data_IF_598532237393
#
_entry.id   IF_598532237393
#
_cell.length_a   1.000
_cell.length_b   1.000
_cell.length_c   1.000
_cell.angle_alpha   90.00
_cell.angle_beta   90.00
_cell.angle_gamma   90.00
#
_symmetry.space_group_name_H-M   'P 1'
#
loop_
_entity.id
_entity.type
_entity.pdbx_description
1 polymer ?
#
# COMPACT_ATOMS: atom_id res chain seq x y z
N UNK A 1 19.45 -3.03 0.21
CA UNK A 1 20.01 -4.26 1.15
C UNK A 1 18.53 -5.07 0.51
N UNK A 2 18.09 -6.59 0.48
CA UNK A 2 17.32 -7.54 0.01
C UNK A 2 16.02 -6.98 1.22
N UNK A 3 14.68 -7.05 1.14
CA UNK A 3 13.96 -6.48 2.76
C UNK A 3 14.07 -8.03 3.57
N UNK A 4 14.83 -7.50 4.68
CA UNK A 4 14.77 -8.90 5.31
C UNK A 4 13.54 -8.98 6.28
N UNK A 5 12.47 -8.05 6.21
CA UNK A 5 11.32 -8.43 7.04
C UNK A 5 9.93 -7.56 5.71
N UNK A 6 8.77 -8.32 5.88
CA UNK A 6 7.73 -8.50 5.40
C UNK A 6 7.56 -6.96 4.90
N UNK A 7 7.58 -6.54 6.03
CA UNK A 7 6.75 -5.25 6.56
C UNK A 7 7.72 -3.52 5.89
N UNK A 8 8.87 -4.29 5.37
CA UNK A 8 9.86 -3.19 4.78
C UNK A 8 9.28 -3.10 3.26
N UNK A 9 8.67 -4.21 2.45
CA UNK A 9 7.70 -3.95 1.15
C UNK A 9 6.17 -4.57 1.60
N UNK A 10 5.36 -3.54 2.76
CA UNK A 10 4.23 -3.83 2.98
C UNK A 10 3.11 -4.13 1.37
N UNK A 11 2.98 -3.19 0.69
CA UNK A 11 2.42 -3.17 -0.20
C UNK A 11 2.54 -4.20 -1.17
N UNK A 12 3.88 -4.56 -1.81
CA UNK A 12 4.36 -5.45 -2.53
C UNK A 12 3.96 -6.85 -1.95
N UNK A 13 4.19 -7.25 -0.34
CA UNK A 13 3.75 -8.14 0.12
C UNK A 13 2.29 -8.79 0.14
N UNK A 14 1.66 -7.83 0.50
CA UNK A 14 -0.03 -7.94 0.60
C UNK A 14 -0.34 -8.14 -0.52
N UNK A 15 -0.28 -7.29 -1.49
CA UNK A 15 -0.80 -7.50 -2.98
C UNK A 15 -0.14 -8.77 -3.95
N UNK A 16 0.58 -9.75 -3.18
CA UNK A 16 1.60 -10.99 -4.23
C UNK A 16 0.85 -11.96 -3.17
N UNK A 17 0.08 -11.57 -1.77
CA UNK A 17 -0.21 -12.75 -0.44
C UNK A 17 -1.46 -12.70 -0.58
N UNK A 18 -2.06 -12.56 0.65
CA UNK A 18 -3.38 -12.56 1.35
C UNK A 18 -4.02 -11.41 0.85
N UNK A 19 -3.66 -10.37 0.17
CA UNK A 19 -4.66 -9.52 -0.46
C UNK A 19 -4.08 -9.24 -2.30
N UNK A 20 -3.99 -10.27 -2.46
CA UNK A 20 -3.85 -10.97 -4.09
C UNK A 20 -4.94 -10.42 -5.17
N UNK A 21 -6.08 -10.67 -4.27
CA UNK A 21 -7.52 -10.31 -5.21
C UNK A 21 -7.79 -8.60 -5.12
N UNK A 22 -6.87 -8.04 -4.60
CA UNK A 22 -7.03 -6.53 -4.45
C UNK A 22 -6.12 -6.22 -5.58
N UNK A 23 -5.61 -6.79 -6.09
CA UNK A 23 -4.73 -6.13 -7.19
C UNK A 23 -4.89 -5.78 -8.67
N UNK A 24 -4.38 -4.93 -9.17
CA UNK A 24 -4.46 -4.65 -10.46
C UNK A 24 -3.04 -4.82 -10.69
N UNK A 25 -2.52 -4.96 -11.80
CA UNK A 25 -1.20 -5.61 -12.41
C UNK A 25 -0.79 -5.15 -13.80
N UNK A 26 0.27 -4.13 -13.73
CA UNK A 26 0.58 -3.70 -15.31
C UNK A 26 2.12 -4.07 -15.11
N UNK A 27 2.52 -5.32 -16.09
CA UNK A 27 4.14 -5.86 -16.26
C UNK A 27 4.62 -5.83 -15.15
N UNK A 28 5.74 -5.55 -14.20
CA UNK A 28 6.26 -5.85 -12.79
C UNK A 28 5.67 -4.82 -12.02
N UNK A 29 4.88 -4.28 -12.29
CA UNK A 29 3.87 -2.73 -10.98
C UNK A 29 2.82 -3.75 -10.69
N UNK A 30 2.21 -3.60 -9.37
CA UNK A 30 0.88 -3.89 -8.69
C UNK A 30 0.68 -2.81 -8.11
N UNK A 31 -0.38 -2.49 -7.91
CA UNK A 31 -1.06 -1.59 -7.42
C UNK A 31 -2.75 -2.07 -6.43
N UNK A 32 -3.16 -1.39 -5.19
CA UNK A 32 -4.41 -1.74 -4.88
C UNK A 32 -5.32 -1.07 -5.89
N UNK A 33 -6.49 -1.80 -5.67
CA UNK A 33 -7.88 -1.38 -6.24
C UNK A 33 -7.99 0.14 -6.10
N UNK A 34 -8.66 1.17 -7.35
CA UNK A 34 -8.64 2.38 -6.63
C UNK A 34 -10.00 2.96 -5.54
N UNK A 35 -11.33 1.86 -5.43
CA UNK A 35 -11.78 1.73 -4.60
C UNK A 35 -11.42 0.94 -3.12
N UNK A 36 -10.25 0.91 -2.93
CA UNK A 36 -9.95 0.62 -1.81
C UNK A 36 -8.72 1.29 -1.29
N UNK A 37 -7.55 1.60 -2.37
CA UNK A 37 -6.36 2.35 -1.88
C UNK A 37 -5.72 2.92 -3.03
N UNK A 38 -4.92 3.71 -2.80
CA UNK A 38 -3.57 4.77 -3.89
C UNK A 38 -2.40 3.57 -4.25
N UNK A 39 -2.12 2.77 -3.04
CA UNK A 39 -1.06 2.13 -2.53
C UNK A 39 -0.37 1.29 -3.77
N UNK A 40 0.89 1.29 -4.31
CA UNK A 40 1.22 0.75 -5.42
C UNK A 40 2.55 0.25 -5.23
N UNK A 41 3.21 -0.99 -5.57
CA UNK A 41 4.75 -1.82 -5.31
C UNK A 41 5.41 -2.00 -6.76
N UNK A 42 6.35 -2.28 -7.01
CA UNK A 42 7.22 -2.82 -8.03
C UNK A 42 7.99 -4.22 -7.93
N UNK A 43 8.20 -5.17 -9.09
CA UNK A 43 9.17 -6.03 -8.63
C UNK A 43 10.32 -5.50 -9.38
N UNK A 44 11.23 -6.65 -9.36
CA UNK A 44 12.84 -6.26 -9.55
C UNK A 44 12.58 -5.69 -11.47
N UNK A 45 11.88 -6.77 -11.69
CA UNK A 45 11.52 -6.70 -13.21
C UNK A 45 10.28 -5.19 -14.05
N UNK A 46 9.84 -4.57 -13.04
CA UNK A 46 9.55 -3.28 -13.53
C UNK A 46 9.97 -2.44 -14.46
N UNK A 47 9.49 -2.08 -15.36
CA UNK A 47 10.01 -1.01 -16.23
C UNK A 47 9.00 0.37 -16.38
N UNK A 48 9.89 1.17 -16.48
CA UNK A 48 9.44 2.70 -16.48
C UNK A 48 7.92 2.81 -17.02
N UNK A 49 7.79 2.59 -18.32
CA UNK A 49 6.49 2.34 -19.06
C UNK A 49 5.52 1.21 -18.27
N UNK A 50 5.74 0.49 -17.64
CA UNK A 50 4.61 -0.22 -16.21
C UNK A 50 4.13 1.04 -15.61
N UNK A 51 4.66 1.63 -14.71
CA UNK A 51 4.22 2.76 -14.03
C UNK A 51 3.18 3.88 -14.38
N UNK A 52 4.07 3.97 -15.81
CA UNK A 52 3.62 5.55 -16.47
C UNK A 52 1.66 4.75 -17.00
N UNK A 53 2.08 3.36 -17.62
CA UNK A 53 0.52 2.80 -18.24
C UNK A 53 -0.45 2.70 -17.25
N UNK A 54 0.26 2.28 -15.70
CA UNK A 54 -0.72 2.21 -14.82
C UNK A 54 -1.25 3.40 -14.02
N UNK A 55 -0.10 4.33 -13.26
CA UNK A 55 -0.88 5.83 -13.24
C UNK A 55 -2.05 6.16 -14.33
N UNK A 56 -1.90 6.28 -15.65
CA UNK A 56 -2.81 7.04 -16.65
C UNK A 56 -4.05 6.30 -16.35
N UNK A 57 -3.76 4.77 -16.38
CA UNK A 57 -5.53 4.08 -16.10
C UNK A 57 -5.82 4.57 -14.83
N UNK A 58 -5.29 4.56 -13.95
CA UNK A 58 -5.50 4.15 -12.09
C UNK A 58 -5.43 5.56 -11.68
N UNK A 59 -4.81 6.74 -12.02
CA UNK A 59 -4.59 8.03 -11.21
C UNK A 59 -3.63 7.82 -10.33
N UNK A 60 -3.35 8.28 -9.42
CA UNK A 60 -1.86 8.98 -8.33
C UNK A 60 -1.62 7.33 -7.98
N UNK A 61 -0.71 7.64 -7.36
CA UNK A 61 0.13 6.30 -6.79
C UNK A 61 0.33 6.94 -5.50
N UNK A 62 0.39 6.19 -4.36
CA UNK A 62 1.10 6.09 -3.34
C UNK A 62 2.24 4.70 -2.57
N UNK A 63 3.76 5.19 -2.85
CA UNK A 63 4.22 4.35 -2.63
C UNK A 63 4.75 3.83 -1.15
N UNK A 64 4.51 2.65 -0.38
CA UNK A 64 5.03 2.99 1.24
C UNK A 64 5.99 1.78 1.25
N UNK A 65 7.22 2.21 1.27
CA UNK A 65 8.11 0.71 1.76
C UNK A 65 10.14 1.80 2.13
N UNK A 66 10.54 1.18 2.76
CA UNK A 66 11.25 1.45 3.84
C UNK A 66 12.41 2.63 3.30
N UNK A 67 12.67 2.29 1.84
CA UNK A 67 13.42 2.62 0.99
C UNK A 67 12.93 3.36 -0.65
N UNK A 68 11.76 3.70 -0.01
CA UNK A 68 10.75 4.36 -1.64
C UNK A 68 12.00 4.94 -2.46
N UNK A 69 11.67 5.03 -3.62
CA UNK A 69 12.38 5.31 -4.66
C UNK A 69 11.41 6.10 -5.81
N UNK A 70 11.20 6.83 -6.36
CA UNK A 70 10.18 7.94 -7.27
C UNK A 70 10.67 6.99 -8.76
N UNK A 71 9.37 6.26 -8.94
CA UNK A 71 9.88 5.60 -10.31
C UNK A 71 10.09 6.22 -11.60
N UNK A 72 10.96 5.87 -12.85
CA UNK A 72 11.19 7.03 -13.49
C UNK A 72 9.94 6.85 -14.42
N UNK A 73 9.54 8.56 -14.81
CA UNK A 73 8.41 8.84 -15.60
C UNK A 73 6.98 9.45 -14.64
N UNK A 74 7.41 9.11 -13.51
CA UNK A 74 6.35 9.97 -12.32
C UNK A 74 7.28 10.96 -11.78
N UNK A 75 6.63 11.85 -11.08
CA UNK A 75 6.91 12.85 -10.26
C UNK A 75 6.39 12.77 -9.16
N UNK A 76 7.00 12.91 -8.00
CA UNK A 76 6.92 12.85 -6.59
C UNK A 76 6.04 14.41 -6.54
N UNK A 77 4.70 14.10 -5.84
CA UNK A 77 3.54 15.30 -5.70
C UNK A 77 4.07 15.78 -4.00
N UNK A 78 3.69 14.58 -3.36
CA UNK A 78 3.71 14.73 -1.58
C UNK A 78 5.20 13.53 -1.32
N UNK A 79 5.36 14.00 -0.06
CA UNK A 79 6.38 12.73 0.89
C UNK A 79 5.74 13.30 2.39
N UNK A 80 5.39 11.70 2.66
CA UNK A 80 5.08 12.21 4.26
C UNK A 80 6.31 10.88 5.00
N UNK A 81 6.78 11.28 5.78
CA UNK A 81 7.52 10.22 6.90
C UNK A 81 7.14 9.89 7.56
N UNK A 82 6.97 8.10 7.65
CA UNK A 82 6.00 7.09 8.73
C UNK A 82 6.81 6.73 9.75
N UNK A 83 6.86 6.85 10.63
CA UNK A 83 7.16 5.62 11.73
C UNK A 83 6.26 4.06 11.78
N UNK A 84 7.07 3.35 11.03
CA UNK A 84 6.60 1.65 11.43
C UNK A 84 6.68 1.11 12.07
N UNK A 85 5.58 1.10 13.02
CA UNK A 85 5.11 0.25 14.23
C UNK A 85 4.44 -0.83 14.30
N UNK A 86 4.77 -1.95 15.27
CA UNK A 86 4.41 -3.85 15.55
C UNK A 86 4.11 -3.30 17.15
N UNK A 87 3.03 -3.83 17.47
CA UNK A 87 2.56 -4.01 18.21
C UNK A 87 3.16 -5.81 18.92
N UNK A 88 4.19 -5.81 19.48
CA UNK A 88 4.48 -6.67 20.02
C UNK A 88 3.93 -7.39 21.68
N UNK A 89 3.28 -6.90 22.38
CA UNK A 89 2.43 -6.99 23.21
C UNK A 89 0.90 -6.10 23.08
N UNK A 90 -0.41 -6.49 23.57
CA UNK A 90 -1.78 -5.91 23.77
C UNK A 90 -1.57 -6.60 25.37
N UNK A 91 -1.73 -5.14 25.89
CA UNK A 91 -2.34 -4.93 27.35
C UNK A 91 -3.64 -4.28 26.98
N UNK A 92 -4.50 -4.57 28.31
CA UNK A 92 -6.28 -4.56 28.23
C UNK A 92 -5.89 -2.91 29.01
N UNK A 93 -6.29 -1.55 27.98
CA UNK A 93 -5.75 -0.28 28.40
C UNK A 93 -7.31 -0.07 29.47
N UNK A 94 -7.72 -0.25 30.07
CA UNK A 94 -8.89 0.25 31.19
C UNK A 94 -9.79 0.85 30.98
N UNK A 95 -10.00 1.45 29.56
CA UNK A 95 -11.22 1.94 29.34
C UNK A 95 -12.26 0.92 28.24
N UNK A 96 -13.55 1.02 28.90
CA UNK A 96 -14.36 0.78 28.61
C UNK A 96 -15.16 1.70 27.23
N UNK A 97 -15.48 1.33 25.87
CA UNK A 97 -16.05 1.86 25.13
C UNK A 97 -17.29 1.30 24.65
N UNK A 98 -18.21 1.89 24.52
CA UNK A 98 -19.33 1.36 24.06
C UNK A 98 -19.73 1.18 22.45
N UNK A 99 -19.84 0.03 22.38
CA UNK A 99 -20.10 -0.65 20.93
C UNK A 99 -21.48 -0.28 20.64
N UNK A 100 -21.70 0.29 19.35
CA UNK A 100 -23.01 0.51 18.98
C UNK A 100 -23.07 -0.23 17.26
N UNK A 101 -23.94 -0.48 17.02
CA UNK A 101 -24.11 -1.22 15.69
C UNK A 101 -24.62 -0.40 14.69
N UNK A 102 -23.60 -0.01 13.28
CA UNK A 102 -23.87 0.63 12.07
C UNK A 102 -25.22 -0.15 11.57
N UNK A 103 -26.30 1.08 11.12
CA UNK A 103 -27.29 0.83 10.30
C UNK A 103 -27.56 1.37 9.20
N UNK A 104 -28.63 0.78 8.12
CA UNK A 104 -28.60 1.23 7.37
C UNK A 104 -28.59 3.01 7.15
N UNK A 105 -29.53 3.40 8.37
CA UNK A 105 -29.52 4.99 8.23
C UNK A 105 -28.13 5.51 8.56
N UNK A 106 -27.37 5.23 8.27
CA UNK A 106 -25.60 5.47 9.21
C UNK A 106 -25.06 5.61 7.29
N UNK A 107 -25.24 5.39 6.42
CA UNK A 107 -24.68 5.50 4.74
C UNK A 107 -24.96 6.76 4.06
#
# INVERSE_FOLDING_TARGET
MPADHPLDRPVWNALNSRQAGLAIREGGVVRFDPACATFAAAGPDARPRDWATLAKATGRVALFEADAVVPDGLVEVDRIDCLQMTATEIRAGGRSVAFEALTDADG
#
